data_IF_704801297312
#
_entry.id   IF_704801297312
#
_cell.length_a   1.000
_cell.length_b   1.000
_cell.length_c   1.000
_cell.angle_alpha   90.00
_cell.angle_beta   90.00
_cell.angle_gamma   90.00
#
_symmetry.space_group_name_H-M   'P 1'
#
loop_
_entity.id
_entity.type
_entity.pdbx_description
1 polymer ?
#
# COMPACT_ATOMS: atom_id res chain seq x y z
N UNK A 1 -33.25 -25.58 5.42
CA UNK A 1 -31.76 -26.61 4.32
C UNK A 1 -30.45 -25.83 4.87
N UNK A 2 -29.57 -26.32 5.24
CA UNK A 2 -28.12 -25.89 5.65
C UNK A 2 -27.36 -25.70 4.90
N UNK A 3 -27.03 -24.26 5.02
CA UNK A 3 -25.51 -24.02 4.41
C UNK A 3 -24.39 -25.20 4.67
N UNK A 4 -23.40 -25.11 3.35
CA UNK A 4 -22.21 -24.62 4.20
C UNK A 4 -21.56 -23.55 2.95
N UNK A 5 -20.88 -22.45 3.49
CA UNK A 5 -19.56 -22.48 3.81
C UNK A 5 -18.63 -23.15 3.04
N UNK A 6 -17.63 -22.47 2.37
CA UNK A 6 -16.38 -23.08 1.99
C UNK A 6 -15.65 -21.78 2.50
N UNK A 7 -15.13 -22.51 3.95
CA UNK A 7 -14.02 -22.23 4.48
C UNK A 7 -12.79 -21.56 3.89
N UNK A 8 -12.05 -20.60 4.34
CA UNK A 8 -10.38 -20.46 4.56
C UNK A 8 -9.69 -21.33 3.59
N UNK A 9 -8.63 -21.03 2.96
CA UNK A 9 -7.27 -20.61 2.80
C UNK A 9 -6.53 -19.00 3.30
N UNK A 10 -6.05 -19.39 3.97
CA UNK A 10 -4.95 -19.59 4.76
C UNK A 10 -3.70 -19.75 4.28
N UNK A 11 -2.28 -18.85 3.94
CA UNK A 11 -1.91 -18.31 4.35
C UNK A 11 -1.08 -17.32 3.50
N UNK A 12 -0.25 -16.50 3.88
CA UNK A 12 1.25 -16.22 4.07
C UNK A 12 1.67 -15.68 2.67
N UNK A 13 1.19 -14.39 1.82
CA UNK A 13 2.39 -13.89 1.35
C UNK A 13 2.75 -12.10 1.69
N UNK A 14 3.63 -12.41 3.48
CA UNK A 14 3.92 -11.46 4.05
C UNK A 14 5.21 -10.83 3.55
N UNK A 15 5.10 -9.54 3.25
CA UNK A 15 6.33 -8.97 3.09
C UNK A 15 7.75 -8.96 2.76
N UNK A 16 7.59 -9.03 1.43
CA UNK A 16 9.13 -8.75 1.06
C UNK A 16 9.13 -7.61 -0.39
N UNK A 17 9.36 -6.59 -0.20
CA UNK A 17 9.85 -5.46 -1.20
C UNK A 17 10.08 -4.63 -0.61
N UNK A 18 11.29 -4.75 0.17
CA UNK A 18 12.30 -3.96 0.22
C UNK A 18 13.18 -3.47 -0.14
N UNK A 19 12.94 -1.67 -0.35
CA UNK A 19 13.59 -1.41 -0.40
C UNK A 19 15.23 -1.42 -0.94
N UNK A 20 15.48 -1.29 -2.17
CA UNK A 20 16.82 -1.81 -2.70
C UNK A 20 17.37 -0.64 -3.91
N UNK A 21 17.24 0.54 -3.12
CA UNK A 21 18.18 1.56 -4.15
C UNK A 21 19.01 2.46 -2.66
N UNK A 22 20.02 2.14 -2.51
CA UNK A 22 21.17 2.63 -1.59
C UNK A 22 22.15 2.34 -1.33
N UNK A 23 23.10 1.68 -2.58
CA UNK A 23 23.93 1.42 -2.53
C UNK A 23 24.53 1.29 -3.78
N UNK A 24 25.14 2.94 -3.91
CA UNK A 24 26.21 2.61 -5.02
C UNK A 24 26.48 4.07 -4.94
N UNK A 25 27.39 4.16 -3.47
CA UNK A 25 28.60 5.17 -3.49
C UNK A 25 30.01 4.62 -2.64
N UNK A 26 29.91 3.63 -2.37
CA UNK A 26 31.38 3.04 -2.08
C UNK A 26 32.17 2.03 -2.83
N UNK A 27 32.36 2.37 -3.93
CA UNK A 27 33.23 1.43 -4.72
C UNK A 27 34.60 2.56 -5.27
N UNK A 28 34.24 3.63 -5.10
CA UNK A 28 35.14 4.75 -6.25
C UNK A 28 36.76 4.77 -5.27
N UNK A 29 36.79 4.12 -4.11
CA UNK A 29 38.23 4.50 -3.48
C UNK A 29 39.05 3.13 -2.67
N UNK A 30 39.48 2.71 -4.32
CA UNK A 30 40.07 1.05 -3.97
C UNK A 30 40.47 0.99 -5.31
N UNK A 31 41.21 1.73 -6.03
CA UNK A 31 42.54 1.25 -6.91
C UNK A 31 43.44 2.33 -7.08
N UNK A 32 43.65 2.86 -5.86
CA UNK A 32 44.67 4.13 -6.03
C UNK A 32 45.87 2.95 -5.05
N UNK A 33 47.01 2.57 -5.84
CA UNK A 33 48.65 1.97 -5.22
C UNK A 33 48.14 1.03 -5.93
N UNK A 34 49.02 0.71 -7.26
CA UNK A 34 50.19 -0.46 -7.71
C UNK A 34 50.70 0.53 -9.22
N UNK A 35 51.37 1.75 -9.53
CA UNK A 35 51.70 2.49 -10.78
C UNK A 35 53.57 2.70 -10.14
N UNK A 36 53.79 2.72 -9.19
CA UNK A 36 54.94 3.14 -9.03
C UNK A 36 56.04 2.41 -10.13
N UNK A 37 56.56 2.74 -10.85
CA UNK A 37 57.57 2.12 -12.37
C UNK A 37 57.82 2.55 -13.34
N UNK A 38 56.94 3.65 -13.76
CA UNK A 38 57.42 4.36 -15.01
C UNK A 38 57.85 5.35 -14.97
N UNK A 39 59.30 4.92 -15.25
CA UNK A 39 60.41 5.22 -15.27
C UNK A 39 60.52 6.92 -16.52
N UNK A 40 60.31 7.95 -16.05
CA UNK A 40 60.24 9.25 -16.81
C UNK A 40 61.46 8.76 -18.11
N UNK A 41 61.21 8.27 -19.15
CA UNK A 41 62.74 8.74 -20.21
C UNK A 41 63.25 9.56 -20.43
N UNK A 42 64.66 9.94 -19.83
CA UNK A 42 65.33 11.06 -19.85
C UNK A 42 65.75 11.16 -21.29
N UNK A 43 65.91 12.24 -22.09
CA UNK A 43 66.06 12.61 -23.38
C UNK A 43 67.60 12.61 -23.71
N UNK A 44 67.62 11.41 -23.61
CA UNK A 44 69.52 11.08 -24.08
C UNK A 44 69.53 9.42 -24.32
N UNK A 45 69.31 9.06 -25.47
CA UNK A 45 70.15 7.90 -26.28
C UNK A 45 68.99 7.54 -26.99
N UNK A 46 68.33 8.59 -28.06
CA UNK A 46 67.43 8.43 -29.47
C UNK A 46 68.64 7.92 -30.19
N UNK A 47 69.11 6.40 -30.62
CA UNK A 47 70.02 5.84 -31.15
C UNK A 47 69.78 6.44 -32.71
N UNK A 48 70.33 7.44 -33.55
CA UNK A 48 70.16 7.63 -34.74
C UNK A 48 69.94 6.70 -35.88
N UNK A 49 68.80 6.54 -36.06
CA UNK A 49 68.42 5.22 -36.83
C UNK A 49 66.63 5.09 -36.53
N UNK A 50 65.90 5.81 -36.32
CA UNK A 50 64.42 6.18 -36.67
C UNK A 50 64.33 6.22 -37.94
N UNK A 51 64.27 5.33 -38.74
CA UNK A 51 63.22 5.57 -40.11
C UNK A 51 61.77 6.13 -39.15
N UNK A 52 61.69 7.31 -39.94
CA UNK A 52 60.04 7.73 -39.77
C UNK A 52 59.53 7.25 -40.66
N UNK A 53 58.25 6.79 -40.51
CA UNK A 53 57.71 6.12 -41.85
C UNK A 53 57.99 6.99 -42.96
N UNK A 54 58.40 6.69 -43.95
CA UNK A 54 58.57 7.49 -44.98
C UNK A 54 57.36 8.27 -45.64
N UNK A 55 57.28 9.46 -45.47
CA UNK A 55 55.81 10.21 -45.92
C UNK A 55 55.65 9.92 -47.46
N UNK A 56 55.71 9.05 -47.88
CA UNK A 56 55.17 8.50 -49.16
C UNK A 56 53.99 9.24 -49.75
N UNK A 57 52.86 10.02 -49.29
CA UNK A 57 52.13 10.73 -49.16
C UNK A 57 52.54 11.68 -50.13
N UNK A 58 51.62 11.77 -51.12
CA UNK A 58 51.94 13.20 -51.83
C UNK A 58 51.23 14.74 -50.91
N UNK A 59 51.89 15.81 -51.02
CA UNK A 59 51.08 16.80 -50.56
C UNK A 59 49.69 16.86 -50.36
N UNK A 60 49.41 16.23 -51.59
CA UNK A 60 48.38 16.47 -52.12
C UNK A 60 47.25 15.71 -51.33
N UNK A 61 47.38 14.33 -51.07
CA UNK A 61 46.85 13.20 -50.45
C UNK A 61 46.66 13.45 -48.99
N UNK A 62 47.49 14.28 -48.49
CA UNK A 62 47.77 14.76 -47.04
C UNK A 62 46.54 16.06 -46.82
N UNK A 63 46.62 17.24 -48.01
CA UNK A 63 44.95 17.67 -48.19
C UNK A 63 43.88 16.95 -48.02
N UNK A 64 43.83 16.16 -48.63
CA UNK A 64 42.89 15.27 -49.27
C UNK A 64 41.94 14.72 -48.09
N UNK A 65 42.86 14.09 -47.07
CA UNK A 65 42.88 13.76 -45.86
C UNK A 65 42.73 14.76 -44.44
N UNK A 66 42.91 15.55 -45.18
CA UNK A 66 42.78 17.04 -44.01
C UNK A 66 41.29 17.38 -44.05
N UNK A 67 40.69 17.40 -45.69
CA UNK A 67 39.42 17.76 -45.51
C UNK A 67 38.34 17.02 -45.29
N UNK A 68 38.72 15.40 -45.52
CA UNK A 68 37.71 14.43 -45.23
C UNK A 68 37.89 14.52 -43.66
N UNK A 69 38.79 14.79 -42.93
CA UNK A 69 38.95 15.30 -41.00
C UNK A 69 37.77 16.14 -40.48
N UNK A 70 38.31 17.21 -41.61
CA UNK A 70 37.37 18.47 -41.06
C UNK A 70 35.42 17.87 -41.78
N UNK A 71 35.09 17.59 -43.19
CA UNK A 71 34.19 16.79 -42.77
C UNK A 71 33.39 16.12 -41.76
N UNK A 72 34.36 15.13 -41.63
CA UNK A 72 34.45 14.40 -40.32
C UNK A 72 33.69 14.76 -38.98
N UNK A 73 34.32 15.94 -39.00
CA UNK A 73 34.44 16.77 -37.72
C UNK A 73 32.98 17.72 -37.52
N UNK A 74 32.70 17.82 -38.89
CA UNK A 74 31.43 18.73 -39.13
C UNK A 74 30.42 18.12 -38.63
N UNK A 75 30.31 17.00 -39.09
CA UNK A 75 29.36 16.00 -39.03
C UNK A 75 29.07 15.52 -37.59
N UNK A 76 30.19 15.46 -37.00
CA UNK A 76 29.85 15.16 -35.79
C UNK A 76 29.47 16.09 -34.59
N UNK A 77 30.02 17.39 -35.05
CA UNK A 77 29.57 18.94 -34.80
C UNK A 77 27.73 18.88 -34.88
N UNK A 78 27.32 18.40 -36.08
CA UNK A 78 25.75 18.12 -36.22
C UNK A 78 25.00 17.23 -35.38
N UNK A 79 25.94 16.26 -34.90
CA UNK A 79 25.10 15.09 -34.22
C UNK A 79 25.09 15.54 -32.67
N UNK A 80 26.57 15.79 -32.36
CA UNK A 80 26.13 16.45 -31.02
C UNK A 80 25.07 17.69 -30.91
N UNK A 81 25.33 18.51 -31.35
CA UNK A 81 23.38 19.65 -31.77
C UNK A 81 22.24 18.50 -31.29
N UNK A 82 22.31 18.17 -32.33
CA UNK A 82 20.78 17.16 -32.24
C UNK A 82 20.68 16.42 -31.34
N UNK A 83 21.78 15.52 -30.95
CA UNK A 83 21.99 14.77 -29.43
C UNK A 83 21.29 16.17 -28.37
N UNK A 84 21.65 17.28 -27.78
CA UNK A 84 21.53 18.45 -27.10
C UNK A 84 19.98 18.48 -27.64
N UNK A 85 19.88 19.15 -28.34
CA UNK A 85 18.48 19.51 -28.56
C UNK A 85 17.30 18.22 -28.53
N UNK A 86 17.79 16.90 -28.18
CA UNK A 86 16.70 16.06 -28.05
C UNK A 86 16.77 16.00 -26.29
N UNK A 87 17.88 16.10 -25.70
CA UNK A 87 18.05 16.28 -24.65
C UNK A 87 17.38 16.95 -23.74
N UNK A 88 17.49 18.54 -24.38
CA UNK A 88 16.84 19.47 -23.97
C UNK A 88 14.99 19.35 -24.41
N UNK A 89 14.74 18.76 -25.63
CA UNK A 89 13.33 18.58 -25.31
C UNK A 89 12.56 16.92 -24.87
N UNK A 90 13.37 16.74 -23.95
CA UNK A 90 12.94 15.36 -22.77
C UNK A 90 12.90 15.91 -21.07
N UNK A 91 13.62 17.04 -21.45
CA UNK A 91 14.08 18.01 -19.74
C UNK A 91 12.28 17.88 -19.35
N UNK A 92 11.79 18.82 -20.42
CA UNK A 92 9.97 19.56 -19.65
C UNK A 92 8.93 18.56 -19.42
N UNK A 93 9.54 17.25 -20.65
CA UNK A 93 8.36 16.22 -20.16
C UNK A 93 8.76 15.27 -19.03
N UNK A 94 9.98 15.14 -18.54
CA UNK A 94 10.21 14.37 -17.66
C UNK A 94 10.03 15.52 -16.27
N UNK A 95 10.02 16.94 -16.43
CA UNK A 95 9.74 17.50 -15.40
C UNK A 95 7.91 17.15 -15.06
N UNK A 96 7.18 17.22 -16.10
CA UNK A 96 6.12 16.95 -16.00
C UNK A 96 5.39 15.46 -15.23
N UNK A 97 6.30 14.58 -16.11
CA UNK A 97 6.41 13.20 -15.40
C UNK A 97 6.51 13.17 -13.70
N UNK A 98 7.39 13.98 -13.47
CA UNK A 98 7.39 14.34 -11.90
C UNK A 98 6.62 15.01 -11.12
N UNK A 99 6.18 16.21 -11.89
CA UNK A 99 5.03 16.93 -11.22
C UNK A 99 3.68 15.83 -10.70
N UNK A 100 3.57 15.25 -11.71
CA UNK A 100 2.06 14.36 -11.96
C UNK A 100 2.69 13.22 -10.89
N UNK A 101 3.71 12.58 -10.51
CA UNK A 101 3.81 11.66 -9.30
C UNK A 101 3.78 12.82 -8.39
N UNK A 102 4.61 13.59 -8.19
CA UNK A 102 4.45 14.32 -6.96
C UNK A 102 2.48 14.60 -6.70
N UNK A 103 1.84 15.03 -7.32
CA UNK A 103 0.53 15.11 -7.04
C UNK A 103 -0.20 13.74 -6.64
N UNK A 104 -0.07 12.63 -7.23
CA UNK A 104 -0.08 11.13 -7.07
C UNK A 104 -0.53 10.86 -5.64
N UNK A 105 1.40 10.86 -5.16
CA UNK A 105 1.45 10.87 -3.95
C UNK A 105 0.81 11.31 -2.60
N UNK A 106 0.74 13.16 -3.36
CA UNK A 106 -0.25 13.66 -2.48
C UNK A 106 -1.83 13.23 -2.37
N UNK A 107 -2.46 12.76 -3.59
CA UNK A 107 -3.57 12.26 -3.53
C UNK A 107 -3.55 11.10 -2.79
N UNK A 108 -2.71 10.33 -2.47
CA UNK A 108 -2.93 8.77 -2.06
C UNK A 108 -3.03 9.06 -0.89
N UNK A 109 -2.12 9.72 -0.25
CA UNK A 109 -1.70 10.30 1.65
C UNK A 109 -2.87 10.77 1.90
N UNK A 110 -3.91 11.71 1.05
CA UNK A 110 -4.67 12.03 1.41
C UNK A 110 -5.84 10.82 1.55
N UNK A 111 -6.48 9.84 0.47
CA UNK A 111 -7.12 8.93 0.38
C UNK A 111 -6.44 7.89 1.79
N UNK A 112 -5.37 7.77 2.30
CA UNK A 112 -4.80 7.26 2.82
C UNK A 112 -5.81 7.39 4.41
N UNK A 113 -5.44 8.84 4.88
CA UNK A 113 -6.23 9.45 6.26
C UNK A 113 -7.28 9.19 6.06
N UNK A 114 -8.18 9.65 4.75
CA UNK A 114 -10.04 9.61 5.05
C UNK A 114 -10.15 7.90 5.22
N UNK A 115 -9.55 7.09 4.53
CA UNK A 115 -9.57 5.38 4.85
C UNK A 115 -9.52 5.78 6.65
N UNK A 116 -8.57 6.09 7.34
CA UNK A 116 -8.25 5.70 8.70
C UNK A 116 -9.33 6.24 9.16
N UNK A 117 -9.63 7.49 8.99
CA UNK A 117 -11.29 8.50 9.92
C UNK A 117 -12.04 7.81 9.90
N UNK A 118 -12.01 7.30 8.47
CA UNK A 118 -13.42 6.13 8.19
C UNK A 118 -13.39 4.99 9.04
N UNK A 119 -12.48 3.71 9.31
CA UNK A 119 -11.90 2.55 10.25
C UNK A 119 -12.32 3.16 11.45
N UNK A 120 -12.22 5.07 12.09
CA UNK A 120 -12.38 4.77 13.46
C UNK A 120 -14.37 5.23 13.68
N UNK A 121 -14.71 5.87 12.74
CA UNK A 121 -15.96 6.42 12.93
C UNK A 121 -16.39 4.59 12.60
N UNK A 122 -16.20 3.83 12.31
CA UNK A 122 -16.86 2.54 12.18
C UNK A 122 -16.75 2.11 13.72
N UNK A 123 -15.42 2.00 14.25
CA UNK A 123 -15.27 1.00 15.61
C UNK A 123 -15.99 2.00 16.78
N UNK A 124 -16.32 3.14 16.30
CA UNK A 124 -16.93 4.10 17.81
C UNK A 124 -18.36 3.43 17.36
N UNK A 125 -19.03 3.14 16.19
CA UNK A 125 -20.10 2.98 15.81
C UNK A 125 -20.41 1.27 16.34
N UNK A 126 -19.56 0.74 16.14
CA UNK A 126 -19.73 -0.72 16.77
C UNK A 126 -19.46 -0.81 18.60
N UNK A 127 -19.13 0.40 18.80
CA UNK A 127 -18.97 0.28 20.32
C UNK A 127 -20.22 0.98 20.95
N UNK A 128 -20.73 1.76 20.14
CA UNK A 128 -22.15 2.40 20.20
C UNK A 128 -23.51 1.62 20.42
N UNK A 129 -23.27 0.42 19.57
CA UNK A 129 -23.97 -0.46 19.21
C UNK A 129 -23.92 -1.72 20.58
N UNK A 130 -22.92 -1.92 20.74
CA UNK A 130 -22.48 -2.85 21.70
C UNK A 130 -22.81 -2.46 22.85
N UNK A 131 -22.98 -1.43 23.43
CA UNK A 131 -23.07 -0.34 24.73
C UNK A 131 -24.63 -0.43 24.95
N UNK A 132 -25.58 -0.07 23.17
CA UNK A 132 -26.97 -0.55 23.30
C UNK A 132 -27.40 -1.72 23.58
N UNK A 133 -26.96 -2.70 23.10
CA UNK A 133 -26.73 -3.62 23.26
C UNK A 133 -27.16 -4.24 24.77
N UNK A 134 -25.77 -4.29 25.40
CA UNK A 134 -26.28 -4.33 26.78
C UNK A 134 -26.42 -3.61 27.40
N UNK A 135 -27.14 -2.51 27.19
CA UNK A 135 -28.00 -1.75 27.80
C UNK A 135 -29.87 -2.59 28.14
N UNK A 136 -29.95 -3.13 26.82
CA UNK A 136 -31.58 -3.82 26.42
C UNK A 136 -31.47 -5.28 27.43
N UNK A 137 -29.80 -5.84 27.37
CA UNK A 137 -29.77 -7.11 28.04
C UNK A 137 -31.52 -7.13 29.78
N UNK A 138 -30.93 -6.01 30.89
CA UNK A 138 -31.47 -6.12 31.52
C UNK A 138 -33.00 -5.80 31.67
N UNK A 139 -33.56 -4.71 30.51
CA UNK A 139 -34.68 -4.73 30.08
C UNK A 139 -35.23 -5.74 29.65
N UNK A 140 -34.68 -6.80 28.76
CA UNK A 140 -35.06 -8.06 28.41
C UNK A 140 -35.53 -8.76 29.48
N UNK A 141 -34.48 -8.99 30.49
CA UNK A 141 -34.50 -9.83 31.43
C UNK A 141 -35.91 -9.60 32.38
N UNK A 142 -36.10 -8.01 32.94
CA UNK A 142 -37.40 -7.41 33.81
C UNK A 142 -38.29 -8.23 32.85
N UNK A 143 -38.58 -7.51 30.91
CA UNK A 143 -39.91 -8.46 30.70
C UNK A 143 -40.53 -9.78 31.06
N UNK A 144 -39.03 -10.63 30.90
CA UNK A 144 -39.28 -11.54 31.18
C UNK A 144 -39.85 -12.34 32.09
N UNK A 145 -39.25 -11.41 33.32
CA UNK A 145 -39.50 -11.61 34.66
C UNK A 145 -41.30 -11.29 35.41
N UNK A 146 -41.64 -10.01 34.67
CA UNK A 146 -42.81 -9.50 34.86
C UNK A 146 -43.89 -10.11 33.98
N UNK A 147 -43.37 -11.24 32.57
CA UNK A 147 -44.57 -12.62 32.05
C UNK A 147 -44.56 -13.41 33.08
N UNK A 148 -44.05 -13.72 33.55
CA UNK A 148 -43.33 -14.90 34.96
C UNK A 148 -44.33 -14.97 35.84
N UNK A 149 -44.08 -13.47 36.16
CA UNK A 149 -44.84 -13.21 37.44
C UNK A 149 -46.41 -12.87 36.91
N UNK A 150 -47.13 -12.57 35.68
CA UNK A 150 -48.29 -12.64 35.16
C UNK A 150 -48.96 -13.64 35.06
N UNK A 151 -48.31 -14.94 34.39
CA UNK A 151 -48.43 -16.29 34.44
C UNK A 151 -48.82 -16.74 35.88
N UNK A 152 -48.11 -15.99 37.02
CA UNK A 152 -48.36 -17.16 38.06
C UNK A 152 -49.57 -16.80 38.81
N UNK A 153 -49.83 -15.12 38.49
CA UNK A 153 -51.20 -14.33 38.90
C UNK A 153 -51.94 -14.95 38.43
N UNK A 154 -52.06 -14.88 37.18
CA UNK A 154 -53.64 -15.70 36.34
C UNK A 154 -53.71 -17.07 36.37
N UNK A 155 -52.48 -18.04 36.92
CA UNK A 155 -52.83 -19.43 37.80
C UNK A 155 -53.61 -19.25 38.86
N UNK A 156 -53.10 -18.02 40.00
CA UNK A 156 -53.63 -18.10 41.29
C UNK A 156 -55.16 -17.83 41.21
N UNK A 157 -55.60 -16.78 40.01
CA UNK A 157 -56.67 -16.04 39.47
C UNK A 157 -57.89 -17.00 39.18
N UNK A 158 -57.21 -18.23 38.73
CA UNK A 158 -58.33 -19.66 38.12
C UNK A 158 -58.31 -20.77 38.65
N UNK A 159 -57.38 -20.50 40.21
CA UNK A 159 -57.56 -21.59 41.56
C UNK A 159 -58.77 -20.62 42.23
N UNK A 160 -58.84 -19.58 42.32
CA UNK A 160 -59.51 -18.81 43.26
C UNK A 160 -61.24 -19.15 43.16
N UNK A 161 -61.27 -18.65 41.32
CA UNK A 161 -62.22 -18.85 40.50
C UNK A 161 -63.31 -20.30 40.60
N UNK A 162 -61.80 -21.46 40.53
CA UNK A 162 -62.57 -22.65 40.97
C UNK A 162 -62.74 -23.10 42.47
N UNK A 163 -62.38 -22.26 43.66
CA UNK A 163 -62.65 -22.34 44.75
C UNK A 163 -63.86 -21.70 44.85
N UNK A 164 -64.46 -20.68 44.44
CA UNK A 164 -66.04 -19.79 44.59
C UNK A 164 -66.43 -20.50 43.71
N UNK A 165 -66.56 -21.22 42.66
CA UNK A 165 -67.52 -22.44 42.36
C UNK A 165 -67.99 -23.31 43.14
N UNK A 166 -67.03 -24.17 43.93
CA UNK A 166 -66.89 -25.03 44.57
C UNK A 166 -67.81 -24.61 45.93
N UNK A 167 -67.76 -23.86 46.38
CA UNK A 167 -68.35 -22.88 47.59
C UNK A 167 -69.66 -22.46 47.18
N UNK A 168 -70.00 -22.01 45.67
CA UNK A 168 -71.45 -21.79 45.21
C UNK A 168 -72.40 -23.43 45.24
N UNK A 169 -71.28 -24.10 44.85
CA UNK A 169 -72.39 -25.32 44.78
C UNK A 169 -72.50 -25.85 46.13
N UNK A 170 -71.38 -26.12 46.89
CA UNK A 170 -71.45 -26.35 48.16
C UNK A 170 -73.03 -25.46 49.10
N UNK A 171 -73.32 -24.83 48.65
CA UNK A 171 -74.08 -23.22 49.42
C UNK A 171 -75.70 -24.02 48.57
N UNK A 172 -75.96 -24.23 47.36
CA UNK A 172 -76.76 -24.22 46.62
C UNK A 172 -77.39 -25.75 47.14
N UNK A 173 -76.78 -26.55 47.12
CA UNK A 173 -76.74 -27.81 48.03
C UNK A 173 -77.25 -28.35 48.99
N UNK A 174 -77.00 -27.33 50.25
CA UNK A 174 -77.12 -26.74 51.61
C UNK A 174 -78.77 -26.35 51.19
N UNK A 175 -78.71 -25.37 50.43
CA UNK A 175 -80.21 -25.04 50.38
C UNK A 175 -81.39 -25.88 50.25
N UNK A 176 -81.05 -26.56 48.37
CA UNK A 176 -81.65 -27.37 48.40
C UNK A 176 -82.59 -28.70 49.75
N UNK A 177 -81.14 -28.68 50.79
CA UNK A 177 -81.56 -29.98 52.02
C UNK A 177 -82.45 -29.22 52.99
N UNK A 178 -82.53 -28.02 52.94
CA UNK A 178 -83.31 -27.37 54.44
C UNK A 178 -84.77 -26.72 53.64
N UNK A 179 -85.50 -27.04 52.35
CA UNK A 179 -86.52 -26.70 51.40
C UNK A 179 -87.06 -28.58 51.79
#
# INVERSE_FOLDING_TARGET
MRKPQAKTRLAMLAGTLILGILQNSSAVMAKEKENTGATLPTPSTVKAGSTYPKADASPEELERRSLEIDEKRRDLDRERRALEERRLNLQEPLQKIDEVRYKLQEERLNLDKQRSELDRLRAELDEKWRQTDFQRLPLDKQRLEIDVAGRKLELQRLELDRQRVAVEEQRRHLREKQQ
#
